data_IF_862089379397
#
_entry.id   IF_862089379397
#
_cell.length_a   1.000
_cell.length_b   1.000
_cell.length_c   1.000
_cell.angle_alpha   90.00
_cell.angle_beta   90.00
_cell.angle_gamma   90.00
#
_symmetry.space_group_name_H-M   'P 1'
#
loop_
_entity.id
_entity.type
_entity.pdbx_description
1 polymer ?
#
# COMPACT_ATOMS: atom_id res chain seq x y z
N UNK A 1 -18.55 18.34 -0.56
CA UNK A 1 -18.00 17.97 -1.63
C UNK A 1 -16.35 18.13 -1.22
N UNK A 2 -16.15 19.16 -1.35
CA UNK A 2 -14.66 19.74 -1.00
C UNK A 2 -14.17 19.28 0.14
N UNK A 3 -14.56 18.86 1.46
CA UNK A 3 -14.18 18.88 2.66
C UNK A 3 -14.09 17.35 3.11
N UNK A 4 -14.68 16.52 2.50
CA UNK A 4 -14.77 14.94 2.30
C UNK A 4 -13.32 14.73 1.53
N UNK A 5 -13.19 15.52 0.23
CA UNK A 5 -12.19 15.54 -0.94
C UNK A 5 -10.86 15.51 -0.54
N UNK A 6 -11.08 16.67 1.18
CA UNK A 6 -9.71 17.46 1.65
C UNK A 6 -9.58 15.82 2.79
N UNK A 7 -10.23 15.32 3.72
CA UNK A 7 -10.32 14.80 4.49
C UNK A 7 -9.46 12.90 3.78
N UNK A 8 -9.86 13.09 2.52
CA UNK A 8 -9.41 11.48 1.36
C UNK A 8 -7.53 11.46 1.38
N UNK A 9 -7.08 13.02 0.73
CA UNK A 9 -6.21 13.47 0.18
C UNK A 9 -5.24 13.44 1.67
N UNK A 10 -5.60 13.78 2.97
CA UNK A 10 -5.24 14.11 4.59
C UNK A 10 -4.89 12.59 4.91
N UNK A 11 -6.09 11.37 4.64
CA UNK A 11 -5.58 10.11 5.04
C UNK A 11 -4.81 9.38 3.76
N UNK A 12 -4.70 9.80 2.52
CA UNK A 12 -3.92 9.20 1.75
C UNK A 12 -2.68 9.88 1.95
N UNK A 13 -2.24 10.75 2.03
CA UNK A 13 -0.59 11.64 3.02
C UNK A 13 -0.31 10.54 3.99
N UNK A 14 -0.91 10.79 5.22
CA UNK A 14 -1.17 9.96 5.77
C UNK A 14 -0.34 8.49 6.07
N UNK A 15 -1.22 7.74 4.96
CA UNK A 15 -0.91 5.99 5.02
C UNK A 15 0.48 6.24 3.71
N UNK A 16 0.53 7.16 2.81
CA UNK A 16 2.13 7.23 2.07
C UNK A 16 3.08 7.44 3.22
N UNK A 17 3.09 8.40 4.21
CA UNK A 17 4.29 8.89 5.10
C UNK A 17 4.67 7.90 5.92
N UNK A 18 3.35 6.60 6.30
CA UNK A 18 3.47 5.90 7.33
C UNK A 18 4.17 4.06 6.36
N UNK A 19 3.91 4.24 5.39
CA UNK A 19 4.33 3.00 4.84
C UNK A 19 5.58 3.55 4.29
N UNK A 20 5.95 4.82 3.83
CA UNK A 20 7.16 4.87 3.25
C UNK A 20 8.13 4.82 4.56
N UNK A 21 8.12 5.31 5.88
CA UNK A 21 8.78 4.80 6.63
C UNK A 21 8.56 3.53 7.20
N UNK A 22 8.01 2.83 6.89
CA UNK A 22 7.61 1.45 7.82
C UNK A 22 8.21 0.50 7.00
N UNK A 23 8.41 0.83 5.53
CA UNK A 23 7.92 -0.49 4.55
C UNK A 23 8.49 0.57 3.34
N UNK A 24 9.34 1.61 3.73
CA UNK A 24 10.23 2.56 2.14
C UNK A 24 11.08 1.27 1.17
N UNK A 25 10.97 0.05 1.48
CA UNK A 25 11.64 -0.81 0.29
C UNK A 25 10.85 -1.52 -0.51
N UNK A 26 9.37 -1.37 -0.51
CA UNK A 26 8.17 -1.74 -1.15
C UNK A 26 8.21 -0.87 -2.88
N UNK A 27 9.03 0.05 -2.34
CA UNK A 27 9.60 1.33 -3.55
C UNK A 27 10.80 0.58 -4.65
N UNK A 28 11.43 -0.26 -4.07
CA UNK A 28 12.43 -0.33 -4.82
C UNK A 28 12.34 -1.00 -5.82
N UNK A 29 12.38 -0.91 -7.26
CA UNK A 29 12.44 -0.85 -8.74
C UNK A 29 13.17 -2.17 -8.99
N UNK A 30 12.44 -2.55 -9.88
CA UNK A 30 13.24 -4.06 -10.48
C UNK A 30 13.21 -5.18 -9.65
N UNK A 31 14.52 -6.07 -10.13
CA UNK A 31 14.93 -7.54 -9.28
C UNK A 31 15.62 -7.11 -8.02
N UNK A 32 15.87 -6.27 -8.05
CA UNK A 32 16.98 -5.48 -6.63
C UNK A 32 15.93 -6.17 -5.53
N UNK A 33 15.00 -6.17 -5.54
CA UNK A 33 13.96 -6.81 -4.12
C UNK A 33 14.40 -8.05 -3.97
N UNK A 34 14.76 -8.67 -4.99
CA UNK A 34 14.74 -10.14 -5.10
C UNK A 34 16.20 -10.55 -4.96
N UNK A 35 17.18 -9.93 -5.39
CA UNK A 35 18.82 -10.33 -5.94
C UNK A 35 19.78 -9.53 -5.03
N UNK A 36 19.38 -8.99 -3.70
CA UNK A 36 20.21 -8.35 -2.41
C UNK A 36 20.54 -9.13 -1.90
N UNK A 37 21.90 -9.11 -1.66
CA UNK A 37 22.46 -10.58 -0.87
C UNK A 37 22.52 -10.00 0.34
N UNK A 38 22.11 -8.63 1.31
CA UNK A 38 22.39 -8.50 2.77
C UNK A 38 21.43 -7.67 2.94
N UNK A 39 20.38 -7.70 4.43
CA UNK A 39 19.94 -6.63 4.68
C UNK A 39 20.24 -5.11 4.51
N UNK A 40 21.68 -5.00 4.49
CA UNK A 40 22.19 -3.79 5.02
C UNK A 40 22.38 -3.41 3.48
N UNK A 41 21.66 -3.55 2.24
CA UNK A 41 21.74 -3.49 0.81
C UNK A 41 20.33 -2.60 0.48
N UNK A 42 19.22 -3.49 1.07
CA UNK A 42 18.04 -3.24 1.45
C UNK A 42 18.65 -1.40 2.00
N UNK A 43 18.71 -1.55 3.05
CA UNK A 43 18.70 0.09 3.65
C UNK A 43 19.34 1.12 3.12
N UNK A 44 20.63 0.67 1.84
CA UNK A 44 21.17 1.61 0.92
C UNK A 44 19.75 1.86 -0.49
N UNK A 45 19.06 0.67 -0.48
CA UNK A 45 18.39 0.88 -1.78
C UNK A 45 17.32 1.52 -1.29
N UNK A 46 16.78 1.27 -0.24
CA UNK A 46 15.12 2.26 0.29
C UNK A 46 15.77 4.20 0.81
N UNK A 47 16.95 4.58 0.60
CA UNK A 47 17.21 5.80 0.25
C UNK A 47 17.21 6.56 -0.89
N UNK A 48 16.88 5.66 -1.88
CA UNK A 48 17.17 6.15 -3.42
C UNK A 48 15.32 6.20 -3.67
N UNK A 49 14.16 5.55 -2.33
CA UNK A 49 12.87 5.63 -2.87
C UNK A 49 12.01 7.01 -2.27
N UNK A 50 11.21 7.18 -3.14
CA UNK A 50 10.18 8.37 -2.45
C UNK A 50 8.91 8.17 -2.12
N UNK A 51 8.25 8.89 -1.36
CA UNK A 51 7.01 8.80 -0.85
C UNK A 51 6.41 8.43 -1.88
N UNK A 52 6.13 9.19 -3.51
CA UNK A 52 5.56 8.68 -5.04
C UNK A 52 5.78 7.57 -5.03
N UNK A 53 7.48 7.18 -4.82
CA UNK A 53 7.42 5.21 -5.59
C UNK A 53 6.86 4.33 -4.47
N UNK A 54 6.49 4.70 -3.09
CA UNK A 54 6.09 3.94 -2.38
C UNK A 54 4.41 4.06 -2.64
N UNK A 55 3.95 4.94 -2.92
CA UNK A 55 2.42 5.13 -3.01
C UNK A 55 2.06 4.52 -4.37
N UNK A 56 3.18 4.60 -5.65
CA UNK A 56 2.54 3.55 -6.71
C UNK A 56 2.39 1.93 -6.29
N UNK A 57 3.78 1.77 -5.08
CA UNK A 57 4.01 0.14 -5.15
C UNK A 57 2.63 -0.46 -4.44
N UNK A 58 1.83 0.58 -3.13
CA UNK A 58 0.81 0.08 -2.17
C UNK A 58 -0.04 0.90 -2.52
N UNK A 59 -1.59 0.51 -2.19
CA UNK A 59 -2.81 1.30 -1.94
C UNK A 59 -2.74 1.76 -0.33
N UNK A 60 -2.34 3.16 -1.03
CA UNK A 60 -2.88 4.14 0.33
C UNK A 60 -3.57 4.70 0.52
N UNK A 61 -4.06 5.07 1.91
CA UNK A 61 -5.11 5.27 2.61
C UNK A 61 -6.65 4.89 2.15
N UNK A 62 -7.96 5.26 2.46
CA UNK A 62 -9.37 4.62 2.40
C UNK A 62 -10.02 4.73 0.94
N UNK A 63 -9.38 5.10 0.12
CA UNK A 63 -9.87 5.06 -1.37
C UNK A 63 -10.12 3.19 -1.71
N UNK A 64 -11.78 2.80 -1.54
CA UNK A 64 -11.40 1.24 -2.47
C UNK A 64 -11.07 1.05 -3.84
N UNK A 65 -11.10 1.94 -4.56
CA UNK A 65 -11.72 2.14 -5.96
C UNK A 65 -9.68 1.31 -5.72
N UNK A 66 -8.52 2.45 -5.44
CA UNK A 66 -7.43 1.60 -4.84
C UNK A 66 -6.78 0.26 -4.54
N UNK A 67 -7.69 0.05 -3.59
CA UNK A 67 -7.74 -1.31 -3.10
C UNK A 67 -8.16 -2.18 -4.14
N UNK A 68 -9.54 -2.00 -5.23
CA UNK A 68 -9.86 -2.88 -6.05
C UNK A 68 -8.98 -2.82 -7.17
N UNK A 69 -8.32 -2.21 -7.68
CA UNK A 69 -7.29 -2.22 -8.18
C UNK A 69 -6.26 -2.95 -8.24
N UNK A 70 -5.99 -3.08 -7.14
CA UNK A 70 -4.48 -4.01 -6.40
C UNK A 70 -4.98 -5.61 -6.57
N UNK A 71 -6.26 -5.41 -5.80
CA UNK A 71 -6.79 -6.87 -5.42
C UNK A 71 -7.05 -7.36 -7.31
N UNK A 72 -7.63 -6.87 -8.02
CA UNK A 72 -7.68 -7.22 -9.32
C UNK A 72 -6.75 -7.72 -10.43
N UNK A 73 -5.46 -7.00 -9.96
CA UNK A 73 -3.88 -7.69 -10.32
C UNK A 73 -3.56 -8.93 -9.81
N UNK A 74 -3.95 -9.19 -8.93
CA UNK A 74 -3.84 -10.50 -8.36
C UNK A 74 -4.80 -11.79 -8.96
N UNK A 75 -6.10 -11.09 -8.86
CA UNK A 75 -7.42 -12.05 -9.25
C UNK A 75 -6.69 -12.09 -11.18
N UNK A 76 -6.41 -11.15 -12.08
CA UNK A 76 -6.19 -11.68 -13.17
C UNK A 76 -4.33 -12.44 -13.44
N UNK A 77 -3.93 -12.15 -12.41
CA UNK A 77 -2.47 -13.33 -12.27
C UNK A 77 -3.36 -14.36 -12.30
N UNK A 78 -4.34 -15.36 -11.75
CA UNK A 78 -4.91 -16.29 -10.92
C UNK A 78 -4.31 -16.58 -9.75
N UNK A 79 -4.38 -15.60 -8.71
CA UNK A 79 -4.53 -16.14 -7.41
C UNK A 79 -5.99 -16.17 -6.90
N UNK A 80 -6.32 -17.44 -6.52
CA UNK A 80 -7.46 -17.48 -5.77
C UNK A 80 -7.80 -17.36 -4.26
N UNK A 81 -6.81 -16.95 -3.77
CA UNK A 81 -6.81 -16.59 -2.12
C UNK A 81 -5.42 -15.39 -1.89
N UNK A 82 -6.10 -14.16 -1.03
CA UNK A 82 -5.35 -12.70 -1.18
C UNK A 82 -5.43 -12.68 0.15
N UNK A 83 -4.71 -12.40 1.01
CA UNK A 83 -4.25 -11.78 2.10
C UNK A 83 -4.04 -10.02 2.51
N UNK A 84 -4.46 -9.71 3.16
CA UNK A 84 -4.37 -8.62 3.27
C UNK A 84 -3.85 -7.55 4.70
N UNK A 85 -2.97 -7.44 4.74
CA UNK A 85 -2.47 -6.92 6.34
C UNK A 85 -2.57 -5.05 6.36
N UNK A 86 -2.80 -4.59 7.70
CA UNK A 86 -2.47 -3.07 7.48
C UNK A 86 -0.89 -3.02 7.51
N UNK A 87 -0.81 -1.99 6.77
CA UNK A 87 0.65 -0.94 8.03
C UNK A 87 0.76 -0.16 8.98
N UNK A 88 -0.42 0.38 8.49
CA UNK A 88 -0.66 1.77 9.74
C UNK A 88 -1.13 1.30 11.36
N UNK A 89 -1.68 2.57 11.62
CA UNK A 89 -2.22 1.92 13.00
C UNK A 89 -3.53 2.52 12.95
N UNK A 90 -4.27 2.42 11.97
CA UNK A 90 -6.02 2.36 11.57
C UNK A 90 -6.27 1.37 11.08
N UNK A 91 -5.92 -0.45 11.27
CA UNK A 91 -6.39 -1.08 11.11
C UNK A 91 -8.00 -1.96 11.53
N UNK A 92 -8.48 -0.88 12.15
CA UNK A 92 -10.08 -0.90 12.68
C UNK A 92 -10.61 -0.65 11.40
N UNK A 93 -9.91 0.26 11.19
CA UNK A 93 -11.15 1.45 9.59
C UNK A 93 -10.87 0.51 8.58
N UNK A 94 -9.60 0.13 8.06
CA UNK A 94 -9.04 -0.68 7.02
C UNK A 94 -9.92 -2.02 6.62
N UNK A 95 -10.16 -3.04 8.35
CA UNK A 95 -11.37 -3.96 8.33
C UNK A 95 -12.48 -3.67 8.17
N UNK A 96 -12.81 -2.47 8.40
CA UNK A 96 -14.25 -1.93 8.22
C UNK A 96 -14.57 -1.73 6.88
N UNK A 97 -13.44 -1.14 5.89
CA UNK A 97 -13.65 -0.54 4.86
C UNK A 97 -13.52 -2.01 4.09
N UNK A 98 -13.06 -3.02 4.30
CA UNK A 98 -12.80 -4.41 3.23
C UNK A 98 -14.27 -4.66 3.59
N UNK A 99 -14.42 -5.02 5.12
CA UNK A 99 -15.92 -5.71 5.55
C UNK A 99 -17.10 -5.05 4.62
N UNK A 100 -17.10 -3.50 4.21
CA UNK A 100 -17.87 -2.93 3.76
C UNK A 100 -17.95 -3.18 2.23
N UNK A 101 -16.73 -3.17 1.33
CA UNK A 101 -16.64 -2.79 0.02
C UNK A 101 -16.35 -4.67 -0.51
N UNK A 102 -15.96 -5.19 0.10
CA UNK A 102 -15.22 -6.72 -0.77
C UNK A 102 -15.88 -7.87 -0.35
N UNK A 103 -16.23 -7.96 0.98
CA UNK A 103 -16.00 -9.19 1.81
C UNK A 103 -17.79 -9.72 2.20
N UNK A 104 -18.72 -8.16 1.37
CA UNK A 104 -20.47 -9.04 1.55
C UNK A 104 -20.53 -9.79 0.89
N UNK A 105 -20.91 -10.82 1.20
CA UNK A 105 -21.88 -12.19 0.42
C UNK A 105 -23.09 -11.80 1.90
#
# INVERSE_FOLDING_TARGET
MLEKAVDVMRQLWEGVETAHRLWGTSGVPGELSQVLPSPRHFEQAAQLVTPEMTRASLPCGPDPAKHAEQLKAYEDAGFDEVYVADIGPHYRDMIELYRREFLRS
#
